data_IF_822717779614
#
_entry.id   IF_822717779614
#
_cell.length_a   1.000
_cell.length_b   1.000
_cell.length_c   1.000
_cell.angle_alpha   90.00
_cell.angle_beta   90.00
_cell.angle_gamma   90.00
#
_symmetry.space_group_name_H-M   'P 1'
#
loop_
_entity.id
_entity.type
_entity.pdbx_description
1 polymer ?
#
# COMPACT_ATOMS: atom_id res chain seq x y z
N UNK A 1 23.68 9.24 13.22
CA UNK A 1 23.78 7.40 12.38
C UNK A 1 22.90 7.63 11.45
N UNK A 2 23.08 6.98 10.64
CA UNK A 2 21.76 6.82 9.37
C UNK A 2 21.91 5.61 8.96
N UNK A 3 20.73 4.22 8.83
CA UNK A 3 20.58 3.07 8.82
C UNK A 3 19.68 3.29 7.50
N UNK A 4 20.58 2.67 6.69
CA UNK A 4 19.83 2.54 5.12
C UNK A 4 19.00 1.33 5.11
N UNK A 5 17.38 1.43 4.74
CA UNK A 5 16.33 1.07 4.96
C UNK A 5 15.96 1.05 3.75
N UNK A 6 14.48 0.23 3.15
CA UNK A 6 13.47 -0.04 2.32
C UNK A 6 12.63 0.55 2.80
N UNK A 7 12.20 1.56 1.97
CA UNK A 7 10.60 2.14 2.18
C UNK A 7 9.64 1.55 0.78
N UNK A 8 8.54 0.58 1.22
CA UNK A 8 8.04 0.04 0.33
C UNK A 8 6.17 0.65 0.39
N UNK A 9 5.63 1.18 -0.78
CA UNK A 9 4.64 1.91 -0.94
C UNK A 9 3.88 1.07 -1.66
N UNK A 10 2.53 0.69 -1.42
CA UNK A 10 1.76 0.20 -1.81
C UNK A 10 0.55 1.52 -2.39
N UNK A 11 0.04 1.28 -3.65
CA UNK A 11 -1.03 2.00 -4.17
C UNK A 11 -1.99 1.54 -4.74
N UNK A 12 -3.22 1.67 -3.78
CA UNK A 12 -4.04 1.07 -4.31
C UNK A 12 -5.67 2.19 -3.84
N UNK A 13 -6.89 1.45 -4.14
CA UNK A 13 -7.82 2.19 -4.02
C UNK A 13 -8.81 1.54 -2.63
N UNK A 14 -9.25 2.72 -2.12
CA UNK A 14 -9.89 2.25 -0.91
C UNK A 14 -10.67 0.93 -0.58
N UNK A 15 -11.76 0.72 -2.12
CA UNK A 15 -12.63 -0.37 -2.31
C UNK A 15 -12.38 -1.30 -2.49
N UNK A 16 -10.96 -1.59 -3.15
CA UNK A 16 -10.37 -2.75 -3.65
C UNK A 16 -10.35 -3.74 -3.18
N UNK A 17 -10.54 -4.73 -3.47
CA UNK A 17 -10.79 -6.25 -2.92
C UNK A 17 -10.83 -7.41 -3.46
N UNK A 18 -10.01 -7.92 -2.60
CA UNK A 18 -9.76 -9.60 -3.54
C UNK A 18 -10.13 -10.80 -2.56
N UNK A 19 -10.96 -11.47 -3.26
CA UNK A 19 -11.54 -12.97 -2.74
C UNK A 19 -12.69 -12.37 -1.49
N UNK A 20 -13.10 -11.07 -1.89
CA UNK A 20 -13.95 -10.41 -1.24
C UNK A 20 -13.69 -9.93 0.04
N UNK A 21 -12.54 -10.02 0.40
CA UNK A 21 -11.89 -9.16 1.33
C UNK A 21 -11.36 -8.01 0.97
N UNK A 22 -11.13 -6.87 1.80
CA UNK A 22 -10.54 -5.48 1.31
C UNK A 22 -8.76 -5.68 1.07
N UNK A 23 -8.44 -5.47 -0.03
CA UNK A 23 -6.95 -5.30 0.01
C UNK A 23 -6.66 -4.91 0.82
N UNK A 24 -6.64 -3.67 1.52
CA UNK A 24 -6.07 -3.00 2.27
C UNK A 24 -5.79 -3.74 3.63
N UNK A 25 -6.76 -4.58 4.17
CA UNK A 25 -6.85 -5.22 5.15
C UNK A 25 -5.42 -6.77 4.77
N UNK A 26 -5.46 -7.08 3.33
CA UNK A 26 -5.09 -8.15 3.31
C UNK A 26 -3.51 -7.33 3.29
N UNK A 27 -3.10 -6.67 2.74
CA UNK A 27 -1.37 -5.99 2.85
C UNK A 27 -1.32 -5.91 4.08
N UNK A 28 -2.25 -5.40 4.90
CA UNK A 28 -1.96 -4.91 6.45
C UNK A 28 -1.66 -6.43 7.07
N UNK A 29 -2.10 -7.30 7.20
CA UNK A 29 -2.42 -8.75 7.65
C UNK A 29 -0.82 -8.81 7.52
N UNK A 30 -0.65 -9.20 5.79
CA UNK A 30 0.97 -10.12 5.30
C UNK A 30 2.02 -9.11 6.41
N UNK A 31 1.63 -7.73 6.17
CA UNK A 31 2.86 -7.16 6.84
C UNK A 31 3.43 -6.99 8.25
N UNK A 32 2.12 -7.47 9.15
CA UNK A 32 2.03 -7.78 10.37
C UNK A 32 2.56 -9.14 10.72
N UNK A 33 2.09 -10.16 9.69
CA UNK A 33 2.77 -11.23 9.53
C UNK A 33 4.23 -11.44 9.46
N UNK A 34 4.89 -10.12 8.92
CA UNK A 34 6.29 -10.55 8.76
C UNK A 34 6.91 -10.06 9.60
N UNK A 35 6.05 -9.12 10.72
CA UNK A 35 7.08 -8.74 11.69
C UNK A 35 7.69 -7.38 11.62
N UNK A 36 7.31 -6.85 10.33
CA UNK A 36 7.63 -5.19 10.39
C UNK A 36 7.25 -4.47 11.66
N UNK A 37 8.12 -3.09 12.04
CA UNK A 37 8.00 -2.36 12.77
C UNK A 37 6.72 -1.63 13.07
N UNK A 38 6.09 -1.17 11.51
CA UNK A 38 4.91 -0.52 11.63
C UNK A 38 4.52 -0.49 10.22
N UNK A 39 3.50 0.38 9.85
CA UNK A 39 3.06 0.80 8.30
C UNK A 39 2.16 2.00 8.93
N UNK A 40 2.26 2.47 8.05
CA UNK A 40 1.49 3.78 7.74
C UNK A 40 0.23 3.86 6.84
N UNK A 41 -0.92 4.09 6.74
CA UNK A 41 -1.80 4.45 5.56
C UNK A 41 -2.53 5.69 5.85
N UNK A 42 -2.09 6.07 4.16
CA UNK A 42 -2.60 7.88 3.98
C UNK A 42 -3.91 7.53 2.94
N UNK A 43 -4.63 8.21 3.42
CA UNK A 43 -6.15 8.22 2.07
C UNK A 43 -5.70 9.65 1.21
N UNK A 44 -5.80 9.86 0.36
CA UNK A 44 -5.63 10.37 -0.82
C UNK A 44 -6.80 11.11 -1.27
N UNK A 45 -7.27 12.56 -1.42
CA UNK A 45 -8.29 13.40 -1.52
C UNK A 45 -8.33 13.57 -3.25
N UNK A 46 -7.54 12.70 -4.24
CA UNK A 46 -8.31 13.17 -5.19
C UNK A 46 -6.54 12.10 -6.56
N UNK A 47 -6.96 11.80 -7.50
CA UNK A 47 -5.73 11.24 -8.49
C UNK A 47 -6.35 10.31 -9.50
N UNK A 48 -5.85 9.93 -10.10
CA UNK A 48 -6.31 8.87 -11.36
C UNK A 48 -5.30 8.18 -12.12
N UNK A 49 -5.81 7.16 -12.79
CA UNK A 49 -4.78 6.08 -13.16
C UNK A 49 -5.29 5.14 -14.18
N UNK A 50 -4.94 3.90 -14.36
CA UNK A 50 -5.59 3.18 -15.36
C UNK A 50 -6.96 2.89 -14.99
N UNK A 51 -7.55 3.15 -13.91
CA UNK A 51 -9.11 2.78 -13.61
C UNK A 51 -9.60 3.82 -13.69
N UNK A 52 -9.35 5.23 -13.92
CA UNK A 52 -9.63 6.08 -14.06
C UNK A 52 -9.76 6.93 -12.90
N UNK A 53 -10.39 8.12 -13.08
CA UNK A 53 -10.40 8.84 -11.23
C UNK A 53 -11.11 8.62 -9.79
N UNK A 54 -10.14 8.91 -9.08
CA UNK A 54 -10.27 8.78 -7.32
C UNK A 54 -10.79 10.14 -7.02
N UNK A 55 -11.96 10.07 -6.78
CA UNK A 55 -12.39 11.97 -6.10
C UNK A 55 -12.88 11.84 -4.88
N UNK A 56 -12.96 12.63 -3.86
CA UNK A 56 -14.04 12.54 -2.72
C UNK A 56 -14.82 13.23 -3.61
N UNK A 57 -16.12 12.81 -3.68
CA UNK A 57 -17.79 13.28 -3.88
C UNK A 57 -18.42 13.52 -2.66
N UNK A 58 -19.19 14.63 -2.36
CA UNK A 58 -19.25 15.21 -1.16
C UNK A 58 -20.99 15.18 -0.95
N UNK A 59 -21.78 14.48 -2.12
CA UNK A 59 -23.15 13.71 -2.16
C UNK A 59 -22.96 12.58 -1.26
N UNK A 60 -22.50 11.92 -0.71
CA UNK A 60 -23.16 11.19 0.25
C UNK A 60 -23.17 9.37 -0.57
N UNK A 61 -22.18 9.77 -1.31
CA UNK A 61 -21.85 8.62 -2.78
C UNK A 61 -20.21 8.10 -1.82
N UNK A 62 -20.33 6.98 -1.70
CA UNK A 62 -19.40 6.00 -1.65
C UNK A 62 -18.12 6.10 -2.61
N UNK A 63 -17.34 6.67 -2.07
CA UNK A 63 -15.97 7.11 -2.78
C UNK A 63 -14.85 5.87 -2.63
N UNK A 64 -14.66 5.68 -3.98
CA UNK A 64 -13.44 5.10 -3.78
C UNK A 64 -11.75 6.15 -4.27
N UNK A 65 -11.58 6.39 -3.23
CA UNK A 65 -10.46 7.71 -2.73
C UNK A 65 -9.03 6.67 -2.89
N UNK A 66 -7.76 6.99 -3.52
CA UNK A 66 -6.72 6.75 -3.50
C UNK A 66 -6.53 5.99 -2.15
N UNK A 67 -5.53 5.15 -1.82
CA UNK A 67 -5.08 4.84 -0.92
C UNK A 67 -3.57 4.42 -0.73
N UNK A 68 -2.67 5.09 -0.02
CA UNK A 68 -1.20 4.65 0.15
C UNK A 68 -0.84 3.95 1.41
N UNK A 69 -0.35 2.33 1.35
CA UNK A 69 0.18 1.99 2.31
C UNK A 69 1.62 2.40 2.30
N UNK A 70 2.58 2.68 3.64
CA UNK A 70 3.86 3.17 3.44
C UNK A 70 4.58 1.97 4.37
N UNK A 71 5.64 1.10 4.19
CA UNK A 71 6.24 0.36 5.52
C UNK A 71 7.97 0.68 4.99
N UNK A 72 8.65 0.97 6.24
CA UNK A 72 9.95 1.60 6.20
C UNK A 72 10.39 -0.02 7.01
N UNK A 73 11.17 -0.69 6.52
CA UNK A 73 11.65 -1.53 7.40
C UNK A 73 13.32 -1.82 6.82
N UNK A 74 13.57 -3.40 7.32
CA UNK A 74 15.05 -3.31 6.47
C UNK A 74 14.86 -4.41 5.06
N UNK A 75 15.87 -4.15 4.28
CA UNK A 75 15.71 -4.92 2.67
C UNK A 75 14.93 -6.31 3.51
N UNK A 76 15.90 -7.20 4.10
CA UNK A 76 15.56 -8.88 4.32
C UNK A 76 14.36 -9.01 5.09
N UNK A 77 13.72 -8.25 5.67
CA UNK A 77 11.89 -8.30 5.98
C UNK A 77 11.11 -8.42 4.75
N UNK A 78 11.38 -6.89 4.32
CA UNK A 78 10.34 -6.49 3.51
C UNK A 78 11.12 -7.37 1.32
N UNK A 79 11.76 -7.86 1.09
CA UNK A 79 12.03 -8.41 -0.12
C UNK A 79 11.42 -9.25 -0.19
N UNK A 80 11.48 -10.46 0.54
CA UNK A 80 10.69 -11.91 0.88
C UNK A 80 9.42 -11.49 0.51
N UNK A 81 8.24 -10.22 1.06
CA UNK A 81 6.92 -9.99 0.73
C UNK A 81 6.51 -9.51 -0.50
N UNK A 82 7.31 -9.44 -1.45
CA UNK A 82 7.31 -8.98 -2.87
C UNK A 82 6.48 -9.64 -3.87
N UNK A 83 6.74 -11.02 -4.01
CA UNK A 83 6.06 -11.56 -4.64
C UNK A 83 4.69 -11.96 -4.06
N UNK A 84 4.25 -11.87 -2.69
CA UNK A 84 2.59 -12.04 -2.38
C UNK A 84 1.91 -10.72 -2.46
N UNK A 85 2.96 -9.49 -2.49
CA UNK A 85 2.53 -8.17 -2.56
C UNK A 85 1.88 -7.94 -3.84
N UNK A 86 2.54 -8.34 -4.94
CA UNK A 86 2.71 -8.09 -6.60
C UNK A 86 1.45 -9.16 -6.69
N UNK A 87 1.63 -10.18 -6.07
CA UNK A 87 -0.16 -11.14 -6.52
C UNK A 87 -1.44 -10.59 -6.45
N UNK A 88 -1.10 -9.89 -5.21
CA UNK A 88 -2.77 -9.24 -4.35
C UNK A 88 -2.85 -8.38 -4.76
N UNK A 89 -1.98 -7.22 -4.73
CA UNK A 89 -1.92 -6.07 -5.89
C UNK A 89 -2.96 -5.93 -7.07
N UNK A 90 -1.52 -6.85 -8.20
CA UNK A 90 -2.20 -7.36 -9.67
C UNK A 90 -2.21 -6.15 -9.92
N UNK A 91 -2.61 -6.06 -11.20
CA UNK A 91 -1.80 -4.45 -12.52
C UNK A 91 -3.54 -3.72 -11.86
N UNK A 92 -4.34 -3.74 -10.35
CA UNK A 92 -4.90 -2.33 -10.11
C UNK A 92 -4.13 -1.33 -9.22
N UNK A 93 -3.10 -1.84 -8.49
CA UNK A 93 -2.58 -0.79 -8.18
C UNK A 93 -1.01 -1.24 -8.40
N UNK A 94 -0.41 -0.10 -7.42
CA UNK A 94 1.28 -0.19 -7.52
C UNK A 94 1.84 -0.27 -6.47
N UNK A 95 3.26 -1.66 -6.64
CA UNK A 95 4.06 -2.03 -5.72
C UNK A 95 4.94 -0.89 -6.01
N UNK A 96 6.26 -0.37 -5.17
CA UNK A 96 7.20 0.40 -5.60
C UNK A 96 7.84 0.41 -4.62
N UNK A 97 9.73 0.31 -4.67
CA UNK A 97 10.42 0.21 -3.55
C UNK A 97 11.12 1.26 -3.54
N UNK A 98 11.93 1.56 -2.77
CA UNK A 98 12.96 3.31 -2.70
C UNK A 98 14.27 2.88 -1.37
N UNK A 99 15.47 3.34 -1.46
CA UNK A 99 16.09 3.44 -0.45
C UNK A 99 15.76 4.44 0.03
N UNK A 100 15.59 3.80 1.70
CA UNK A 100 15.92 5.40 2.51
C UNK A 100 16.89 5.17 3.29
N UNK A 101 16.90 6.65 4.00
CA UNK A 101 18.05 6.42 5.30
C UNK A 101 16.86 6.60 6.96
N UNK A 102 17.02 6.03 7.60
CA UNK A 102 16.69 6.03 9.12
C UNK A 102 17.36 6.79 10.04
N UNK A 103 17.00 7.74 10.59
CA UNK A 103 18.26 8.14 12.01
C UNK A 103 17.47 7.82 13.04
#
# INVERSE_FOLDING_TARGET
MRIKMWSVTIRIKKNDEVGGKRLQSLVMDLLKKAGVSGATVWTGVNGFGKRGKSTLHLEGITVNMPLIIEVIDEQKKLEPLLPELKRIVGDNGLVSIQDTYVI
#
